data_IF_500913486587
#
_entry.id   IF_500913486587
#
_cell.length_a   1.000
_cell.length_b   1.000
_cell.length_c   1.000
_cell.angle_alpha   90.00
_cell.angle_beta   90.00
_cell.angle_gamma   90.00
#
_symmetry.space_group_name_H-M   'P 1'
#
loop_
_entity.id
_entity.type
_entity.pdbx_description
1 polymer ?
2 non-polymer ?
3 non-polymer ?
4 water ?
#
# COMPACT_ATOMS: atom_id res chain seq x y z
N UNK A 1 17.22 -4.16 -24.58
CA UNK A 1 16.95 -4.44 -23.18
C UNK A 1 16.57 -3.19 -22.40
N UNK A 2 17.44 -2.18 -22.43
CA UNK A 2 17.12 -0.90 -21.81
C UNK A 2 16.03 -0.17 -22.59
N UNK A 3 16.12 -0.19 -23.93
CA UNK A 3 15.09 0.46 -24.73
C UNK A 3 13.77 -0.29 -24.70
N UNK A 4 13.79 -1.61 -24.46
CA UNK A 4 12.52 -2.31 -24.31
C UNK A 4 11.79 -1.83 -23.06
N UNK A 5 12.53 -1.62 -21.97
CA UNK A 5 11.90 -1.17 -20.73
C UNK A 5 11.41 0.27 -20.85
N UNK A 6 12.17 1.13 -21.54
CA UNK A 6 11.70 2.49 -21.78
C UNK A 6 10.42 2.49 -22.63
N UNK A 7 10.29 1.53 -23.55
CA UNK A 7 9.06 1.45 -24.35
C UNK A 7 7.87 1.05 -23.49
N UNK A 8 8.09 0.16 -22.51
CA UNK A 8 7.02 -0.20 -21.59
C UNK A 8 6.57 1.03 -20.81
N UNK A 9 7.54 1.78 -20.27
CA UNK A 9 7.18 2.96 -19.50
C UNK A 9 6.44 3.98 -20.37
N UNK A 10 6.89 4.14 -21.62
CA UNK A 10 6.19 5.06 -22.51
C UNK A 10 4.75 4.60 -22.77
N UNK A 11 4.54 3.28 -22.88
CA UNK A 11 3.18 2.79 -23.12
C UNK A 11 2.29 3.03 -21.91
N UNK A 12 2.83 2.81 -20.71
CA UNK A 12 2.09 3.06 -19.48
C UNK A 12 1.70 4.53 -19.34
N UNK A 13 2.53 5.44 -19.84
CA UNK A 13 2.14 6.85 -19.83
C UNK A 13 0.94 7.13 -20.73
N UNK A 14 0.63 6.25 -21.67
CA UNK A 14 -0.43 6.53 -22.63
C UNK A 14 -1.80 6.60 -21.95
N UNK A 15 -1.99 5.88 -20.84
CA UNK A 15 -3.24 5.97 -20.07
C UNK A 15 -3.17 7.01 -18.96
N UNK A 16 -2.30 8.01 -19.08
CA UNK A 16 -2.09 8.97 -17.99
C UNK A 16 -3.33 9.81 -17.73
N UNK A 17 -4.11 10.11 -18.77
CA UNK A 17 -5.30 10.92 -18.59
C UNK A 17 -6.57 10.11 -18.38
N UNK A 18 -6.56 8.82 -18.72
CA UNK A 18 -7.70 7.94 -18.39
C UNK A 18 -7.74 7.63 -16.90
N UNK A 19 -6.58 7.56 -16.24
CA UNK A 19 -6.57 7.39 -14.78
C UNK A 19 -6.62 8.74 -14.06
N UNK A 20 -6.26 9.83 -14.73
CA UNK A 20 -6.42 11.14 -14.09
C UNK A 20 -7.86 11.61 -14.11
N UNK A 21 -8.64 11.24 -15.12
CA UNK A 21 -10.04 11.64 -15.12
C UNK A 21 -10.88 10.74 -14.23
N UNK A 22 -10.51 9.46 -14.16
CA UNK A 22 -11.21 8.54 -13.27
C UNK A 22 -11.09 8.99 -11.82
N UNK A 23 -9.86 9.24 -11.36
CA UNK A 23 -9.66 9.70 -10.00
C UNK A 23 -10.37 11.02 -9.72
N UNK A 24 -10.70 11.77 -10.76
CA UNK A 24 -11.42 13.02 -10.58
C UNK A 24 -12.86 12.84 -10.15
N UNK A 25 -13.45 11.68 -10.45
CA UNK A 25 -14.78 11.38 -9.95
C UNK A 25 -14.71 10.63 -8.62
N UNK A 26 -13.70 9.78 -8.45
CA UNK A 26 -13.44 9.17 -7.15
C UNK A 26 -13.34 10.25 -6.09
N UNK A 27 -12.59 11.32 -6.39
CA UNK A 27 -12.46 12.41 -5.44
C UNK A 27 -13.78 13.12 -5.25
N UNK A 28 -14.61 13.16 -6.29
CA UNK A 28 -15.94 13.74 -6.14
C UNK A 28 -16.78 12.95 -5.14
N UNK A 29 -16.82 11.63 -5.32
CA UNK A 29 -17.63 10.78 -4.46
C UNK A 29 -17.08 10.77 -3.04
N UNK A 30 -15.75 10.69 -2.90
CA UNK A 30 -15.15 10.54 -1.58
C UNK A 30 -15.39 11.78 -0.73
N UNK A 31 -15.34 12.96 -1.34
CA UNK A 31 -15.65 14.17 -0.58
C UNK A 31 -17.13 14.25 -0.22
N UNK A 32 -17.98 13.67 -1.07
CA UNK A 32 -19.40 13.55 -0.73
C UNK A 32 -19.57 12.72 0.54
N UNK A 33 -18.86 11.59 0.64
CA UNK A 33 -18.95 10.73 1.82
C UNK A 33 -18.31 11.39 3.03
N UNK A 34 -17.21 12.11 2.81
CA UNK A 34 -16.48 12.67 3.94
C UNK A 34 -17.37 13.59 4.76
N UNK A 35 -18.31 14.26 4.12
CA UNK A 35 -19.20 15.16 4.85
C UNK A 35 -20.25 14.40 5.63
N UNK A 36 -20.96 13.48 4.96
CA UNK A 36 -21.96 12.67 5.67
C UNK A 36 -21.33 11.99 6.87
N UNK A 37 -20.11 11.49 6.72
CA UNK A 37 -19.44 10.85 7.84
C UNK A 37 -19.19 11.82 8.98
N UNK A 38 -18.98 13.10 8.67
CA UNK A 38 -18.76 14.09 9.72
C UNK A 38 -20.03 14.48 10.46
N UNK A 39 -21.21 14.08 9.98
CA UNK A 39 -22.42 14.31 10.75
C UNK A 39 -22.54 13.34 11.92
N UNK A 40 -21.84 12.20 11.87
CA UNK A 40 -21.92 11.19 12.91
C UNK A 40 -20.89 11.48 14.00
N UNK A 41 -21.33 11.32 15.24
CA UNK A 41 -20.49 11.67 16.38
C UNK A 41 -19.20 10.86 16.40
N UNK A 42 -19.28 9.58 15.99
CA UNK A 42 -18.10 8.72 16.06
C UNK A 42 -17.07 9.11 15.00
N UNK A 43 -17.52 9.49 13.81
CA UNK A 43 -16.63 9.84 12.71
C UNK A 43 -16.53 11.34 12.49
N UNK A 44 -16.82 12.12 13.54
CA UNK A 44 -16.82 13.57 13.41
C UNK A 44 -15.46 14.11 12.99
N UNK A 45 -14.39 13.55 13.55
CA UNK A 45 -13.07 14.02 13.20
C UNK A 45 -12.42 13.27 12.05
N UNK A 46 -13.23 12.71 11.15
CA UNK A 46 -12.70 11.92 10.06
C UNK A 46 -12.05 12.83 9.02
N UNK A 47 -10.96 12.36 8.41
CA UNK A 47 -10.35 13.10 7.33
C UNK A 47 -9.69 12.16 6.34
N UNK A 48 -9.28 12.72 5.21
CA UNK A 48 -8.62 11.97 4.16
C UNK A 48 -7.13 11.90 4.43
N UNK A 49 -6.58 10.69 4.47
CA UNK A 49 -5.15 10.51 4.62
C UNK A 49 -4.47 10.58 3.25
N UNK A 50 -3.36 11.31 3.19
CA UNK A 50 -2.57 11.55 1.99
C UNK A 50 -1.73 10.30 1.67
N UNK A 51 -2.24 9.44 0.77
CA UNK A 51 -1.62 8.16 0.48
C UNK A 51 -1.36 7.90 -1.00
N UNK A 52 -1.67 8.83 -1.89
CA UNK A 52 -1.64 8.53 -3.30
C UNK A 52 -1.32 9.73 -4.15
N UNK A 53 -1.18 9.48 -5.44
CA UNK A 53 -0.66 10.46 -6.39
C UNK A 53 -1.70 11.45 -6.89
N UNK A 54 -2.96 11.36 -6.45
CA UNK A 54 -4.01 12.19 -7.06
C UNK A 54 -4.74 13.07 -6.06
N UNK A 57 -4.42 12.04 -2.04
CA UNK A 57 -5.47 11.35 -1.29
C UNK A 57 -5.98 10.11 -2.03
N UNK A 58 -5.95 10.14 -3.35
CA UNK A 58 -6.41 9.05 -4.19
C UNK A 58 -5.19 8.23 -4.62
N UNK A 59 -5.12 6.99 -4.15
CA UNK A 59 -4.01 6.09 -4.44
C UNK A 59 -4.42 5.10 -5.53
N UNK A 60 -3.53 4.87 -6.48
CA UNK A 60 -3.74 3.87 -7.54
C UNK A 60 -2.74 2.74 -7.32
N UNK A 61 -3.25 1.51 -7.16
CA UNK A 61 -2.42 0.33 -6.95
C UNK A 61 -2.61 -0.72 -8.04
N UNK A 62 -3.49 -0.48 -9.02
CA UNK A 62 -3.90 -1.40 -10.07
C UNK A 62 -3.83 -0.66 -11.41
N UNK A 63 -4.40 -1.19 -12.52
CA UNK A 63 -4.50 -0.36 -13.74
C UNK A 63 -5.46 0.81 -13.60
N UNK A 64 -6.70 0.54 -13.21
CA UNK A 64 -7.71 1.60 -13.07
C UNK A 64 -8.64 1.26 -11.89
N UNK A 65 -8.03 1.13 -10.72
CA UNK A 65 -8.73 0.87 -9.47
C UNK A 65 -7.98 1.57 -8.35
N UNK A 66 -8.72 2.18 -7.43
CA UNK A 66 -8.15 3.18 -6.53
C UNK A 66 -8.29 2.77 -5.07
N UNK A 67 -7.44 3.39 -4.24
CA UNK A 67 -7.37 3.16 -2.80
C UNK A 67 -7.43 4.51 -2.10
N UNK A 68 -8.32 4.62 -1.11
CA UNK A 68 -8.47 5.84 -0.33
C UNK A 68 -8.57 5.46 1.14
N UNK A 69 -7.90 6.21 2.01
CA UNK A 69 -7.95 5.99 3.46
C UNK A 69 -8.61 7.17 4.16
N UNK A 70 -9.52 6.86 5.07
CA UNK A 70 -10.11 7.85 5.95
C UNK A 70 -9.45 7.71 7.32
N UNK A 71 -8.84 8.80 7.79
CA UNK A 71 -8.18 8.77 9.09
C UNK A 71 -9.08 9.40 10.12
N UNK A 72 -8.90 8.98 11.37
CA UNK A 72 -9.76 9.39 12.47
C UNK A 72 -8.89 9.64 13.69
N UNK A 73 -8.77 10.90 14.10
CA UNK A 73 -7.94 11.24 15.26
C UNK A 73 -8.57 10.68 16.53
N UNK A 74 -7.93 9.65 17.09
CA UNK A 74 -8.40 8.99 18.29
C UNK A 74 -7.49 9.41 19.44
N UNK A 75 -8.01 10.14 20.43
CA UNK A 75 -7.16 10.60 21.54
C UNK A 75 -6.43 9.46 22.22
N UNK A 76 -5.31 9.82 22.85
CA UNK A 76 -4.28 8.94 23.42
C UNK A 76 -4.67 7.48 23.55
N UNK A 77 -4.05 6.65 22.73
CA UNK A 77 -4.40 5.25 22.58
C UNK A 77 -3.38 4.41 23.32
N UNK A 78 -3.86 3.29 23.88
CA UNK A 78 -3.01 2.26 24.46
C UNK A 78 -3.11 1.01 23.60
N UNK A 79 -1.97 0.45 23.24
CA UNK A 79 -1.94 -0.72 22.37
C UNK A 79 -1.49 -1.95 23.16
N UNK A 80 -2.10 -3.08 22.85
CA UNK A 80 -1.69 -4.37 23.40
C UNK A 80 -1.46 -5.31 22.23
N UNK A 81 -0.23 -5.78 22.07
CA UNK A 81 0.11 -6.62 20.93
C UNK A 81 -0.63 -7.95 21.01
N UNK A 82 -1.27 -8.33 19.91
CA UNK A 82 -2.00 -9.58 19.83
C UNK A 82 -1.01 -10.72 19.54
N UNK A 83 -0.68 -11.47 20.59
CA UNK A 83 -0.12 -12.82 20.44
C UNK A 83 1.16 -12.85 19.63
N UNK A 84 2.06 -11.90 19.88
CA UNK A 84 3.38 -11.88 19.26
C UNK A 84 3.32 -11.78 17.74
N UNK A 85 2.27 -11.17 17.17
CA UNK A 85 2.24 -11.02 15.72
C UNK A 85 3.00 -9.79 15.25
N UNK A 86 3.44 -8.92 16.17
CA UNK A 86 4.19 -7.70 15.87
C UNK A 86 3.39 -6.68 15.04
N UNK A 87 2.36 -7.10 14.30
CA UNK A 87 1.61 -6.17 13.48
C UNK A 87 0.15 -5.97 13.89
N UNK A 88 -0.44 -6.91 14.60
CA UNK A 88 -1.85 -6.84 14.97
C UNK A 88 -1.99 -6.50 16.45
N UNK A 89 -2.90 -5.57 16.75
CA UNK A 89 -3.02 -5.01 18.09
C UNK A 89 -4.49 -4.91 18.49
N UNK A 90 -4.72 -4.89 19.80
CA UNK A 90 -5.97 -4.40 20.37
C UNK A 90 -5.82 -2.93 20.72
N UNK A 91 -6.92 -2.19 20.63
CA UNK A 91 -6.92 -0.75 20.88
C UNK A 91 -7.64 -0.51 22.19
N UNK A 92 -7.04 0.30 23.07
CA UNK A 92 -7.58 0.73 24.35
C UNK A 92 -7.33 2.22 24.55
N UNK A 93 -7.95 2.79 25.58
CA UNK A 93 -7.87 4.22 25.89
C UNK A 93 -7.33 4.42 27.30
N UNK A 94 -7.25 5.70 27.69
CA UNK A 94 -6.70 6.08 28.99
C UNK A 94 -7.56 7.11 29.74
N UNK A 100 -15.75 10.33 25.45
CA UNK A 100 -15.24 10.34 24.08
C UNK A 100 -16.23 9.70 23.12
N UNK A 101 -16.24 10.14 21.85
CA UNK A 101 -17.29 9.71 20.92
C UNK A 101 -17.17 8.26 20.49
N UNK A 102 -16.01 7.64 20.66
CA UNK A 102 -15.85 6.23 20.37
C UNK A 102 -16.21 5.35 21.56
N UNK A 103 -16.78 5.92 22.62
CA UNK A 103 -17.18 5.11 23.76
C UNK A 103 -18.22 4.07 23.35
N UNK A 104 -19.04 4.36 22.36
CA UNK A 104 -20.09 3.43 21.94
C UNK A 104 -19.55 2.13 21.34
N UNK A 105 -18.26 2.04 21.02
CA UNK A 105 -17.70 0.91 20.29
C UNK A 105 -16.83 0.00 21.15
N UNK A 106 -16.74 0.29 22.45
CA UNK A 106 -15.96 -0.54 23.36
C UNK A 106 -16.65 -1.86 23.64
N UNK A 107 -15.85 -2.87 23.94
CA UNK A 107 -16.33 -4.14 24.50
C UNK A 107 -15.44 -4.39 25.71
N UNK A 108 -15.81 -3.79 26.81
CA UNK A 108 -14.94 -3.72 27.99
C UNK A 108 -13.97 -2.55 27.86
N UNK A 109 -12.67 -2.85 27.85
CA UNK A 109 -11.63 -1.85 27.68
C UNK A 109 -11.08 -1.83 26.25
N UNK A 110 -11.65 -2.63 25.35
CA UNK A 110 -11.13 -2.84 24.01
C UNK A 110 -12.07 -2.19 23.01
N UNK A 111 -11.50 -1.48 22.05
CA UNK A 111 -12.29 -0.94 20.96
C UNK A 111 -12.61 -2.05 19.97
N UNK A 112 -13.89 -2.24 19.68
CA UNK A 112 -14.32 -3.26 18.72
C UNK A 112 -14.13 -2.75 17.30
N UNK A 113 -13.27 -3.42 16.55
CA UNK A 113 -13.08 -3.05 15.14
C UNK A 113 -14.31 -3.41 14.31
N UNK A 114 -14.87 -4.60 14.52
CA UNK A 114 -16.00 -5.03 13.69
C UNK A 114 -17.21 -4.16 13.94
N UNK A 115 -17.44 -3.75 15.18
CA UNK A 115 -18.52 -2.82 15.48
C UNK A 115 -18.28 -1.47 14.81
N UNK A 116 -17.09 -0.92 15.01
CA UNK A 116 -16.75 0.36 14.38
C UNK A 116 -16.84 0.24 12.86
N UNK A 117 -16.37 -0.88 12.32
CA UNK A 117 -16.43 -1.07 10.87
C UNK A 117 -17.87 -1.17 10.39
N UNK A 118 -18.75 -1.80 11.16
CA UNK A 118 -20.11 -2.00 10.70
C UNK A 118 -20.86 -0.68 10.56
N UNK A 119 -20.81 0.17 11.59
CA UNK A 119 -21.47 1.47 11.48
C UNK A 119 -20.89 2.29 10.32
N UNK A 120 -19.56 2.22 10.15
CA UNK A 120 -18.92 2.86 9.01
C UNK A 120 -19.58 2.43 7.72
N UNK A 121 -19.84 1.13 7.56
CA UNK A 121 -20.48 0.64 6.35
C UNK A 121 -21.91 1.14 6.24
N UNK A 122 -22.69 0.99 7.32
CA UNK A 122 -24.09 1.39 7.29
C UNK A 122 -24.22 2.83 6.81
N UNK A 123 -23.31 3.69 7.25
CA UNK A 123 -23.35 5.09 6.83
C UNK A 123 -23.08 5.21 5.35
N UNK A 124 -22.14 4.41 4.82
CA UNK A 124 -21.76 4.56 3.42
C UNK A 124 -22.79 3.90 2.52
N UNK A 125 -23.32 2.73 2.91
CA UNK A 125 -24.29 2.07 2.05
C UNK A 125 -25.57 2.88 1.93
N UNK A 126 -25.92 3.64 2.97
CA UNK A 126 -27.08 4.52 2.89
C UNK A 126 -26.78 5.71 1.98
N UNK A 127 -25.57 6.25 2.06
CA UNK A 127 -25.24 7.42 1.24
C UNK A 127 -25.18 7.07 -0.23
N UNK A 128 -24.59 5.93 -0.57
CA UNK A 128 -24.57 5.45 -1.96
C UNK A 128 -26.00 5.23 -2.47
N UNK A 129 -26.87 4.67 -1.64
CA UNK A 129 -28.21 4.31 -2.11
C UNK A 129 -29.18 5.47 -2.04
N UNK A 130 -29.10 6.30 -0.99
CA UNK A 130 -30.02 7.43 -0.87
C UNK A 130 -29.84 8.38 -2.04
N UNK A 131 -28.64 8.94 -2.19
CA UNK A 131 -28.31 9.68 -3.40
C UNK A 131 -27.89 8.65 -4.45
N UNK A 132 -28.84 7.81 -4.87
CA UNK A 132 -28.68 7.00 -6.06
C UNK A 132 -28.66 7.85 -7.33
N UNK A 133 -28.86 9.16 -7.20
CA UNK A 133 -28.70 10.13 -8.28
C UNK A 133 -27.26 10.28 -8.73
N UNK A 134 -26.34 9.56 -8.08
CA UNK A 134 -25.00 9.31 -8.57
C UNK A 134 -24.85 7.80 -8.72
N UNK A 135 -24.29 7.37 -9.86
CA UNK A 135 -24.33 5.95 -10.28
C UNK A 135 -23.22 5.18 -9.59
N UNK A 136 -23.50 4.70 -8.37
CA UNK A 136 -22.53 3.93 -7.58
C UNK A 136 -23.27 2.79 -6.88
N UNK A 137 -22.59 1.64 -6.79
CA UNK A 137 -22.98 0.55 -5.90
C UNK A 137 -21.73 0.11 -5.16
N UNK A 138 -21.92 -0.81 -4.21
CA UNK A 138 -20.81 -1.23 -3.36
C UNK A 138 -20.83 -2.73 -3.13
N UNK A 139 -19.66 -3.35 -3.27
CA UNK A 139 -19.45 -4.77 -3.02
C UNK A 139 -18.53 -4.90 -1.81
N UNK A 140 -19.01 -5.56 -0.76
CA UNK A 140 -18.22 -5.70 0.46
C UNK A 140 -17.20 -6.83 0.28
N UNK A 141 -15.92 -6.47 0.31
CA UNK A 141 -14.82 -7.41 0.16
C UNK A 141 -14.56 -8.13 1.50
N UNK A 142 -13.56 -9.00 1.51
CA UNK A 142 -13.41 -9.96 2.59
C UNK A 142 -12.40 -9.55 3.67
N UNK A 143 -11.49 -8.61 3.39
CA UNK A 143 -10.37 -8.41 4.29
C UNK A 143 -10.72 -7.76 5.61
N UNK A 144 -11.71 -6.86 5.61
CA UNK A 144 -11.87 -5.88 6.68
C UNK A 144 -11.08 -4.66 6.27
N UNK A 145 -9.93 -4.89 5.64
CA UNK A 145 -9.27 -3.91 4.79
C UNK A 145 -9.12 -4.56 3.42
N UNK A 146 -9.68 -3.98 2.36
CA UNK A 146 -10.48 -2.74 2.38
C UNK A 146 -11.84 -2.87 3.05
N UNK A 147 -12.21 -1.83 3.79
CA UNK A 147 -13.49 -1.82 4.48
C UNK A 147 -14.65 -1.89 3.50
N UNK A 148 -14.60 -1.04 2.47
CA UNK A 148 -15.70 -0.91 1.51
C UNK A 148 -15.10 -0.77 0.12
N UNK A 149 -15.73 -1.42 -0.86
CA UNK A 149 -15.37 -1.27 -2.26
C UNK A 149 -16.56 -0.70 -3.01
N UNK A 150 -16.36 0.42 -3.70
CA UNK A 150 -17.40 1.09 -4.48
C UNK A 150 -17.11 0.93 -5.97
N UNK A 151 -18.10 0.45 -6.72
CA UNK A 151 -18.00 0.37 -8.16
C UNK A 151 -18.71 1.58 -8.76
N UNK A 152 -17.96 2.41 -9.46
CA UNK A 152 -18.44 3.68 -10.02
C UNK A 152 -18.67 3.47 -11.52
N UNK A 153 -19.94 3.38 -11.91
CA UNK A 153 -20.33 3.19 -13.31
C UNK A 153 -19.72 1.93 -13.91
N UNK A 154 -19.80 0.83 -13.13
CA UNK A 154 -19.37 -0.50 -13.56
C UNK A 154 -18.02 -0.53 -14.26
N UNK A 155 -17.10 0.37 -13.88
CA UNK A 155 -15.78 0.41 -14.50
C UNK A 155 -14.70 0.74 -13.48
N UNK A 156 -14.86 1.86 -12.78
CA UNK A 156 -13.89 2.32 -11.78
C UNK A 156 -14.22 1.70 -10.43
N UNK A 157 -13.18 1.31 -9.70
CA UNK A 157 -13.31 0.71 -8.38
C UNK A 157 -12.47 1.50 -7.39
N UNK A 158 -13.02 1.77 -6.22
CA UNK A 158 -12.32 2.51 -5.18
C UNK A 158 -12.50 1.79 -3.84
N UNK A 159 -11.40 1.40 -3.24
CA UNK A 159 -11.38 0.81 -1.90
C UNK A 159 -11.23 1.92 -0.86
N UNK A 160 -12.15 1.95 0.10
CA UNK A 160 -12.12 2.94 1.18
C UNK A 160 -11.76 2.24 2.48
N UNK A 161 -10.69 2.70 3.12
CA UNK A 161 -10.17 2.11 4.35
C UNK A 161 -10.33 3.10 5.51
N UNK A 162 -10.95 2.64 6.59
CA UNK A 162 -10.98 3.44 7.82
C UNK A 162 -9.70 3.19 8.60
N UNK A 163 -9.15 4.23 9.20
CA UNK A 163 -7.91 4.07 9.92
C UNK A 163 -7.86 5.01 11.12
N UNK A 164 -7.56 4.44 12.28
CA UNK A 164 -7.35 5.24 13.48
C UNK A 164 -5.97 5.88 13.44
N UNK A 165 -5.92 7.15 13.81
CA UNK A 165 -4.66 7.90 13.84
C UNK A 165 -4.15 7.98 15.26
N UNK A 166 -2.91 7.55 15.47
CA UNK A 166 -2.29 7.67 16.79
C UNK A 166 -1.08 8.57 16.67
N UNK A 167 -1.05 9.64 17.45
CA UNK A 167 0.11 10.51 17.52
C UNK A 167 1.12 10.05 18.57
N UNK A 168 1.03 8.81 19.02
CA UNK A 168 2.00 8.29 19.99
C UNK A 168 3.29 7.85 19.27
N UNK A 169 4.29 7.48 20.08
CA UNK A 169 5.49 6.87 19.54
C UNK A 169 5.13 5.55 18.86
N UNK A 170 5.88 5.20 17.83
CA UNK A 170 5.60 3.98 17.09
C UNK A 170 5.79 2.77 17.99
N UNK A 171 5.02 1.70 17.77
CA UNK A 171 5.13 0.53 18.65
C UNK A 171 6.50 -0.11 18.54
N UNK A 172 6.81 -0.96 19.53
CA UNK A 172 8.16 -1.51 19.65
C UNK A 172 8.51 -2.44 18.52
N UNK A 173 7.53 -3.02 17.84
CA UNK A 173 7.86 -3.89 16.73
C UNK A 173 8.51 -3.14 15.58
N UNK A 174 8.37 -1.81 15.54
CA UNK A 174 8.94 -1.03 14.46
C UNK A 174 10.30 -0.47 14.79
N UNK A 175 10.82 -0.70 15.99
CA UNK A 175 12.00 0.07 16.39
C UNK A 175 13.23 -0.27 15.55
N UNK A 176 13.29 -1.47 14.98
CA UNK A 176 14.36 -1.86 14.07
C UNK A 176 13.94 -1.79 12.60
N UNK A 177 12.79 -1.19 12.31
CA UNK A 177 12.32 -1.04 10.95
C UNK A 177 12.68 0.33 10.37
N UNK A 178 12.21 0.56 9.16
CA UNK A 178 12.49 1.80 8.45
C UNK A 178 13.99 2.07 8.45
N UNK A 179 14.73 1.10 7.90
CA UNK A 179 16.19 1.11 7.93
C UNK A 179 16.71 2.01 6.80
N UNK A 180 16.44 3.32 6.95
CA UNK A 180 16.76 4.29 5.89
C UNK A 180 17.99 5.12 6.21
N UNK A 181 18.70 4.82 7.30
CA UNK A 181 19.77 5.72 7.77
C UNK A 181 20.86 5.92 6.72
N UNK A 182 21.26 4.86 6.01
CA UNK A 182 22.36 5.01 5.05
C UNK A 182 21.90 5.60 3.73
N UNK A 183 20.59 5.68 3.52
CA UNK A 183 19.98 6.17 2.29
C UNK A 183 19.43 7.57 2.46
N UNK A 184 18.41 7.75 3.31
CA UNK A 184 17.73 9.05 3.47
C UNK A 184 18.20 9.84 4.68
N UNK A 185 19.00 9.24 5.55
CA UNK A 185 19.68 9.79 6.73
C UNK A 185 19.01 9.40 8.04
N UNK A 186 19.75 9.49 9.13
CA UNK A 186 19.17 9.32 10.46
C UNK A 186 18.31 10.51 10.85
N UNK A 187 18.65 11.71 10.37
CA UNK A 187 17.83 12.88 10.62
C UNK A 187 16.41 12.66 10.10
N UNK A 188 16.31 12.17 8.86
CA UNK A 188 15.00 11.93 8.25
C UNK A 188 14.30 10.78 8.96
N UNK A 189 15.02 9.71 9.29
CA UNK A 189 14.36 8.63 10.01
C UNK A 189 13.76 9.14 11.32
N UNK A 190 14.47 10.03 12.01
CA UNK A 190 13.93 10.58 13.25
C UNK A 190 12.71 11.45 13.00
N UNK A 191 12.76 12.30 11.97
CA UNK A 191 11.60 13.12 11.61
C UNK A 191 10.39 12.25 11.30
N UNK A 192 10.59 11.20 10.50
CA UNK A 192 9.48 10.38 10.03
C UNK A 192 8.82 9.62 11.18
N UNK A 193 9.61 9.18 12.16
CA UNK A 193 9.06 8.42 13.27
C UNK A 193 8.40 9.31 14.31
N UNK A 194 8.50 10.63 14.17
CA UNK A 194 7.70 11.54 14.98
C UNK A 194 6.32 11.79 14.38
N UNK A 195 6.09 11.32 13.16
CA UNK A 195 4.78 11.44 12.55
C UNK A 195 3.83 10.41 13.14
N UNK A 196 2.51 10.61 12.99
CA UNK A 196 1.55 9.63 13.48
C UNK A 196 1.75 8.27 12.83
N UNK A 197 1.11 7.26 13.39
CA UNK A 197 0.97 6.00 12.68
C UNK A 197 -0.51 5.64 12.67
N UNK A 198 -0.88 4.68 11.83
CA UNK A 198 -2.29 4.37 11.65
C UNK A 198 -2.57 2.92 12.01
N UNK A 199 -3.83 2.64 12.25
CA UNK A 199 -4.29 1.29 12.59
C UNK A 199 -5.53 1.02 11.77
N UNK A 200 -5.53 -0.04 10.97
CA UNK A 200 -6.70 -0.37 10.16
C UNK A 200 -7.33 -1.64 10.71
N UNK A 201 -8.65 -1.77 10.67
CA UNK A 201 -9.26 -3.03 11.15
C UNK A 201 -8.94 -4.20 10.24
N UNK A 202 -8.08 -5.08 10.72
CA UNK A 202 -7.72 -6.29 10.02
C UNK A 202 -7.72 -7.42 11.02
N UNK A 203 -8.46 -8.49 10.73
CA UNK A 203 -8.40 -9.68 11.56
C UNK A 203 -7.18 -10.51 11.19
N UNK A 204 -6.67 -11.27 12.15
CA UNK A 204 -5.54 -12.16 11.92
C UNK A 204 -6.01 -13.59 11.71
N UNK A 205 -5.23 -14.34 10.93
CA UNK A 205 -5.59 -15.71 10.59
C UNK A 205 -4.67 -16.71 11.28
N UNK A 211 -9.92 -15.11 13.35
CA UNK A 211 -10.52 -13.78 13.31
C UNK A 211 -10.71 -13.21 14.73
N UNK A 212 -10.52 -11.89 14.87
CA UNK A 212 -10.58 -11.22 16.17
C UNK A 212 -10.81 -9.73 15.94
N UNK A 213 -11.02 -8.99 17.04
CA UNK A 213 -11.18 -7.53 17.02
C UNK A 213 -9.84 -6.80 17.04
N UNK A 214 -8.99 -7.18 16.10
CA UNK A 214 -7.63 -6.68 16.00
C UNK A 214 -7.55 -5.53 15.01
N UNK A 215 -6.47 -4.75 15.13
CA UNK A 215 -6.14 -3.69 14.21
C UNK A 215 -4.72 -3.90 13.74
N UNK A 216 -4.46 -3.55 12.48
CA UNK A 216 -3.14 -3.72 11.87
C UNK A 216 -2.48 -2.37 11.65
N UNK A 217 -1.17 -2.30 11.88
CA UNK A 217 -0.44 -1.07 11.66
C UNK A 217 -0.36 -0.75 10.18
N UNK A 218 -0.31 0.55 9.88
CA UNK A 218 -0.26 1.01 8.50
C UNK A 218 0.64 2.23 8.44
N UNK A 219 1.50 2.27 7.44
CA UNK A 219 2.41 3.40 7.31
C UNK A 219 2.38 3.93 5.89
N UNK A 220 1.25 3.78 5.21
CA UNK A 220 1.18 4.17 3.81
C UNK A 220 1.46 5.65 3.62
N UNK A 221 1.29 6.47 4.66
CA UNK A 221 1.68 7.87 4.53
C UNK A 221 3.21 8.02 4.50
N UNK A 222 3.93 7.17 5.23
CA UNK A 222 5.39 7.24 5.20
C UNK A 222 5.90 6.71 3.86
N UNK A 223 5.30 5.63 3.36
CA UNK A 223 5.65 5.09 2.06
C UNK A 223 5.53 6.15 0.96
N UNK A 224 4.41 6.87 0.93
CA UNK A 224 4.30 7.92 -0.07
C UNK A 224 5.37 8.97 0.14
N UNK A 225 5.70 9.28 1.38
CA UNK A 225 6.66 10.34 1.61
C UNK A 225 8.05 9.95 1.15
N UNK A 226 8.43 8.69 1.35
CA UNK A 226 9.76 8.26 0.90
C UNK A 226 9.79 7.90 -0.57
N UNK A 227 8.64 7.74 -1.22
CA UNK A 227 8.66 7.59 -2.67
C UNK A 227 8.76 8.93 -3.37
N UNK A 228 8.18 9.99 -2.77
CA UNK A 228 8.15 11.30 -3.38
C UNK A 228 9.30 12.19 -2.95
N UNK A 229 10.16 11.72 -2.06
CA UNK A 229 11.35 12.42 -1.65
C UNK A 229 12.36 11.30 -1.39
N UNK A 230 12.82 10.71 -2.48
CA UNK A 230 13.42 9.38 -2.50
C UNK A 230 14.93 9.36 -2.68
N UNK A 231 15.57 10.49 -2.82
CA UNK A 231 16.98 10.48 -3.15
C UNK A 231 17.86 10.66 -1.93
N UNK A 232 19.10 10.21 -2.06
CA UNK A 232 20.09 10.64 -1.07
C UNK A 232 20.31 12.13 -1.17
N UNK A 233 20.36 12.64 -2.40
CA UNK A 233 20.45 14.07 -2.60
C UNK A 233 19.10 14.71 -2.39
N UNK A 234 19.09 15.83 -1.68
CA UNK A 234 17.81 16.50 -1.51
C UNK A 234 17.21 16.94 -2.85
N UNK A 235 18.04 17.15 -3.88
CA UNK A 235 17.55 17.63 -5.16
C UNK A 235 17.42 16.52 -6.20
N UNK A 236 17.43 15.26 -5.78
CA UNK A 236 17.19 14.16 -6.71
C UNK A 236 15.91 14.41 -7.49
N UNK A 237 16.03 14.32 -8.82
CA UNK A 237 14.93 14.47 -9.77
C UNK A 237 14.36 15.89 -9.82
N UNK A 238 15.05 16.90 -9.28
CA UNK A 238 14.60 18.28 -9.45
C UNK A 238 15.37 19.03 -10.52
N UNK A 239 16.29 18.37 -11.22
CA UNK A 239 16.99 19.03 -12.31
C UNK A 239 17.50 17.96 -13.24
N UNK A 240 17.99 18.40 -14.42
CA UNK A 240 18.38 17.44 -15.44
C UNK A 240 19.61 16.63 -15.08
N UNK A 241 20.40 17.09 -14.10
CA UNK A 241 21.62 16.37 -13.76
C UNK A 241 21.38 15.25 -12.76
N UNK A 242 20.19 15.21 -12.14
CA UNK A 242 19.92 14.25 -11.08
C UNK A 242 18.59 13.53 -11.35
N UNK A 243 18.46 12.91 -12.51
CA UNK A 243 17.28 12.11 -12.84
C UNK A 243 17.61 10.66 -12.53
N UNK A 244 17.00 10.11 -11.50
CA UNK A 244 17.18 8.70 -11.16
C UNK A 244 16.00 7.91 -11.72
N UNK A 245 16.12 6.58 -11.72
CA UNK A 245 15.08 5.70 -12.23
C UNK A 245 14.39 4.89 -11.12
N UNK A 246 14.43 5.40 -9.89
CA UNK A 246 13.78 4.70 -8.78
C UNK A 246 12.29 4.49 -9.05
N UNK A 247 11.56 5.57 -9.36
CA UNK A 247 10.12 5.40 -9.55
C UNK A 247 9.80 4.54 -10.76
N UNK A 248 10.62 4.64 -11.81
CA UNK A 248 10.37 3.81 -12.99
C UNK A 248 10.60 2.35 -12.67
N UNK A 249 11.57 2.05 -11.80
CA UNK A 249 11.81 0.65 -11.48
C UNK A 249 10.64 0.07 -10.71
N UNK A 250 10.08 0.87 -9.80
CA UNK A 250 8.92 0.41 -9.06
C UNK A 250 7.71 0.26 -9.97
N UNK A 251 7.54 1.16 -10.95
CA UNK A 251 6.47 0.99 -11.92
C UNK A 251 6.62 -0.31 -12.69
N UNK A 252 7.82 -0.58 -13.19
CA UNK A 252 8.01 -1.78 -14.01
C UNK A 252 7.82 -3.05 -13.19
N UNK A 253 8.23 -3.02 -11.91
CA UNK A 253 8.00 -4.17 -11.04
C UNK A 253 6.51 -4.39 -10.80
N UNK A 254 5.74 -3.33 -10.55
CA UNK A 254 4.29 -3.51 -10.40
C UNK A 254 3.69 -4.07 -11.68
N UNK A 255 4.10 -3.53 -12.83
CA UNK A 255 3.56 -3.99 -14.10
C UNK A 255 3.99 -5.42 -14.42
N UNK A 256 5.20 -5.80 -14.01
CA UNK A 256 5.61 -7.18 -14.22
C UNK A 256 4.70 -8.14 -13.46
N UNK A 257 4.41 -7.84 -12.20
CA UNK A 257 3.51 -8.70 -11.44
C UNK A 257 2.10 -8.67 -12.02
N UNK A 258 1.61 -7.49 -12.41
CA UNK A 258 0.26 -7.38 -12.98
C UNK A 258 0.15 -8.19 -14.26
N UNK A 259 1.16 -8.15 -15.10
CA UNK A 259 1.08 -8.89 -16.35
C UNK A 259 1.15 -10.39 -16.11
N UNK A 260 1.96 -10.81 -15.15
CA UNK A 260 2.05 -12.25 -14.87
C UNK A 260 0.73 -12.77 -14.33
N UNK A 261 0.11 -12.02 -13.42
CA UNK A 261 -1.19 -12.46 -12.88
C UNK A 261 -2.22 -12.62 -14.00
N UNK A 262 -2.25 -11.69 -14.95
CA UNK A 262 -3.10 -11.88 -16.12
C UNK A 262 -2.78 -13.19 -16.84
N UNK A 263 -1.50 -13.43 -17.13
CA UNK A 263 -1.13 -14.63 -17.90
C UNK A 263 -1.58 -15.90 -17.19
N UNK A 264 -1.48 -15.94 -15.85
CA UNK A 264 -1.83 -17.13 -15.08
C UNK A 264 -3.21 -17.02 -14.44
N UNK A 265 -4.12 -16.26 -15.08
CA UNK A 265 -5.49 -16.15 -14.57
C UNK A 265 -6.30 -17.42 -14.79
N UNK A 266 -5.81 -18.35 -15.63
CA UNK A 266 -6.53 -19.60 -15.87
C UNK A 266 -6.74 -20.38 -14.58
N UNK A 267 -5.78 -20.32 -13.65
CA UNK A 267 -5.87 -21.01 -12.37
C UNK A 267 -5.72 -20.07 -11.17
N UNK A 268 -5.58 -18.76 -11.39
CA UNK A 268 -5.36 -17.77 -10.33
C UNK A 268 -4.25 -18.19 -9.37
N UNK A 269 -3.23 -18.88 -9.91
CA UNK A 269 -2.10 -19.36 -9.11
C UNK A 269 -1.45 -18.25 -8.29
N UNK A 270 -1.36 -17.06 -8.86
CA UNK A 270 -0.60 -15.96 -8.30
C UNK A 270 -1.48 -14.98 -7.54
N UNK A 271 -2.68 -15.38 -7.17
CA UNK A 271 -3.64 -14.43 -6.64
C UNK A 271 -3.26 -13.88 -5.26
N UNK A 272 -2.37 -14.54 -4.53
CA UNK A 272 -2.02 -14.05 -3.19
C UNK A 272 -0.98 -12.94 -3.22
N UNK A 273 -0.46 -12.58 -4.38
CA UNK A 273 0.59 -11.58 -4.52
C UNK A 273 0.02 -10.23 -4.88
N UNK A 274 0.65 -9.18 -4.36
CA UNK A 274 0.07 -7.85 -4.35
C UNK A 274 1.15 -6.85 -4.67
N UNK A 275 0.75 -5.71 -5.23
CA UNK A 275 1.75 -4.68 -5.50
C UNK A 275 2.45 -4.25 -4.22
N UNK A 276 1.83 -4.52 -3.05
CA UNK A 276 2.47 -4.20 -1.78
C UNK A 276 3.72 -5.05 -1.56
N UNK A 277 3.71 -6.30 -2.03
CA UNK A 277 4.91 -7.13 -1.93
C UNK A 277 6.03 -6.56 -2.79
N UNK A 278 5.67 -6.14 -4.01
CA UNK A 278 6.62 -5.54 -4.94
C UNK A 278 7.18 -4.22 -4.38
N UNK A 279 6.28 -3.39 -3.85
CA UNK A 279 6.70 -2.13 -3.27
C UNK A 279 7.61 -2.35 -2.05
N UNK A 280 7.28 -3.34 -1.22
CA UNK A 280 8.13 -3.65 -0.06
C UNK A 280 9.51 -4.11 -0.52
N UNK A 281 9.59 -5.00 -1.51
CA UNK A 281 10.92 -5.41 -1.94
C UNK A 281 11.69 -4.25 -2.57
N UNK A 282 11.00 -3.33 -3.21
CA UNK A 282 11.68 -2.19 -3.82
C UNK A 282 12.28 -1.27 -2.75
N UNK A 283 11.61 -1.08 -1.61
CA UNK A 283 12.20 -0.31 -0.51
C UNK A 283 13.42 -0.99 0.08
N UNK A 284 13.44 -2.32 0.16
CA UNK A 284 14.65 -3.00 0.61
C UNK A 284 15.80 -2.80 -0.37
N UNK A 285 15.50 -2.74 -1.66
CA UNK A 285 16.57 -2.53 -2.63
C UNK A 285 17.10 -1.09 -2.55
N UNK A 286 16.23 -0.11 -2.24
CA UNK A 286 16.72 1.26 -2.02
C UNK A 286 17.64 1.32 -0.81
N UNK A 287 17.27 0.64 0.28
CA UNK A 287 18.17 0.50 1.40
C UNK A 287 19.48 -0.13 0.99
N UNK A 288 19.43 -1.18 0.16
CA UNK A 288 20.67 -1.85 -0.21
C UNK A 288 21.51 -1.01 -1.16
N UNK A 289 20.87 -0.20 -2.00
CA UNK A 289 21.53 0.63 -3.00
C UNK A 289 21.24 2.09 -2.66
N UNK A 290 21.96 2.64 -1.68
CA UNK A 290 21.53 3.95 -1.12
C UNK A 290 21.92 5.17 -1.95
N UNK A 291 22.89 5.07 -2.86
CA UNK A 291 23.42 6.25 -3.53
C UNK A 291 22.62 6.53 -4.79
N UNK A 292 22.37 7.82 -5.08
CA UNK A 292 21.66 8.13 -6.30
C UNK A 292 22.42 7.65 -7.53
N UNK A 293 23.74 7.54 -7.42
CA UNK A 293 24.51 7.03 -8.54
C UNK A 293 24.23 5.56 -8.83
N UNK A 294 23.54 4.85 -7.93
CA UNK A 294 23.13 3.47 -8.22
C UNK A 294 21.79 3.40 -8.90
N UNK A 295 21.18 4.56 -9.18
CA UNK A 295 19.89 4.66 -9.84
C UNK A 295 19.91 5.68 -10.93
N UNK A 296 21.04 5.80 -11.62
CA UNK A 296 21.13 6.71 -12.74
C UNK A 296 20.20 6.25 -13.86
N UNK A 297 19.46 7.22 -14.42
CA UNK A 297 18.43 6.90 -15.39
C UNK A 297 18.97 6.07 -16.54
N UNK A 298 20.22 6.32 -16.94
CA UNK A 298 20.83 5.56 -18.05
C UNK A 298 21.12 4.11 -17.68
N UNK A 299 20.98 3.76 -16.41
CA UNK A 299 21.24 2.42 -15.93
C UNK A 299 19.94 1.67 -15.62
N UNK A 300 18.84 2.11 -16.23
CA UNK A 300 17.53 1.55 -15.93
C UNK A 300 17.56 0.03 -16.02
N UNK A 301 18.09 -0.50 -17.12
CA UNK A 301 18.15 -1.96 -17.27
C UNK A 301 18.78 -2.64 -16.08
N UNK A 302 19.91 -2.11 -15.61
CA UNK A 302 20.61 -2.73 -14.49
C UNK A 302 19.85 -2.51 -13.19
N UNK A 303 19.24 -1.34 -13.02
CA UNK A 303 18.50 -1.09 -11.79
C UNK A 303 17.27 -1.98 -11.69
N UNK A 304 16.59 -2.22 -12.82
CA UNK A 304 15.46 -3.13 -12.82
C UNK A 304 15.90 -4.56 -12.50
N UNK A 305 16.99 -5.02 -13.10
CA UNK A 305 17.53 -6.35 -12.76
C UNK A 305 17.88 -6.45 -11.27
N UNK A 306 18.35 -5.35 -10.68
CA UNK A 306 18.63 -5.37 -9.24
C UNK A 306 17.34 -5.60 -8.47
N UNK A 307 16.26 -4.94 -8.90
CA UNK A 307 14.96 -5.10 -8.25
C UNK A 307 14.41 -6.50 -8.45
N UNK A 308 14.49 -6.99 -9.68
CA UNK A 308 13.93 -8.30 -9.97
C UNK A 308 14.69 -9.37 -9.21
N UNK A 309 16.03 -9.26 -9.18
CA UNK A 309 16.86 -10.26 -8.53
C UNK A 309 16.57 -10.34 -7.03
N UNK A 310 16.39 -9.17 -6.37
CA UNK A 310 16.06 -9.21 -4.95
C UNK A 310 14.69 -9.82 -4.70
N UNK A 311 13.72 -9.55 -5.57
CA UNK A 311 12.40 -10.14 -5.40
C UNK A 311 12.46 -11.65 -5.55
N UNK A 312 13.24 -12.13 -6.53
CA UNK A 312 13.49 -13.57 -6.66
C UNK A 312 14.09 -14.14 -5.41
N UNK A 313 15.10 -13.48 -4.85
CA UNK A 313 15.69 -13.95 -3.61
C UNK A 313 14.63 -14.08 -2.53
N UNK A 314 13.76 -13.07 -2.41
CA UNK A 314 12.68 -13.13 -1.41
C UNK A 314 11.75 -14.31 -1.68
N UNK A 315 11.34 -14.50 -2.93
CA UNK A 315 10.50 -15.65 -3.27
C UNK A 315 11.19 -16.96 -2.94
N UNK A 316 12.47 -17.09 -3.34
CA UNK A 316 13.17 -18.35 -3.19
C UNK A 316 13.49 -18.63 -1.72
N UNK A 317 13.70 -17.59 -0.94
CA UNK A 317 13.96 -17.78 0.48
C UNK A 317 12.69 -17.70 1.30
N UNK A 318 11.56 -17.43 0.65
CA UNK A 318 10.27 -17.34 1.34
C UNK A 318 10.33 -16.35 2.49
N UNK A 319 10.89 -15.18 2.22
CA UNK A 319 11.04 -14.18 3.27
C UNK A 319 11.04 -12.80 2.64
N UNK A 320 10.02 -12.01 2.94
CA UNK A 320 9.95 -10.61 2.53
C UNK A 320 9.54 -9.85 3.78
N UNK A 321 10.50 -9.21 4.44
CA UNK A 321 10.19 -8.53 5.69
C UNK A 321 9.38 -7.28 5.40
N UNK A 322 8.38 -7.03 6.22
CA UNK A 322 7.72 -5.73 6.21
C UNK A 322 8.77 -4.64 6.44
N UNK A 323 8.72 -3.59 5.64
CA UNK A 323 9.77 -2.58 5.76
C UNK A 323 9.75 -1.90 7.10
N UNK A 324 8.59 -1.87 7.76
CA UNK A 324 8.46 -1.19 9.04
C UNK A 324 8.47 -2.14 10.21
N UNK A 325 8.05 -3.39 10.01
CA UNK A 325 8.03 -4.39 11.08
C UNK A 325 8.88 -5.58 10.61
N UNK A 326 10.17 -5.62 10.92
CA UNK A 326 11.05 -6.61 10.27
C UNK A 326 10.80 -8.04 10.72
N UNK A 327 10.12 -8.27 11.84
CA UNK A 327 9.81 -9.65 12.20
C UNK A 327 8.53 -10.15 11.56
N UNK A 328 7.84 -9.32 10.79
CA UNK A 328 6.65 -9.73 10.08
C UNK A 328 7.04 -10.11 8.66
N UNK A 329 7.04 -11.40 8.38
CA UNK A 329 7.40 -11.91 7.06
C UNK A 329 6.14 -11.94 6.20
N UNK A 330 6.09 -11.10 5.17
CA UNK A 330 4.94 -11.14 4.27
C UNK A 330 4.85 -12.43 3.47
N UNK A 331 5.94 -13.21 3.39
CA UNK A 331 5.99 -14.38 2.55
C UNK A 331 5.93 -15.66 3.34
N UNK A 332 5.63 -15.58 4.64
CA UNK A 332 5.49 -16.77 5.45
C UNK A 332 4.39 -17.68 4.90
N UNK A 333 4.47 -18.96 5.25
CA UNK A 333 3.50 -19.92 4.78
C UNK A 333 2.13 -19.70 5.40
N UNK A 334 2.09 -19.14 6.60
CA UNK A 334 0.80 -18.73 7.16
C UNK A 334 0.02 -17.88 6.18
N UNK A 335 0.71 -17.13 5.33
CA UNK A 335 0.10 -16.17 4.42
C UNK A 335 0.04 -16.64 2.98
N UNK A 336 1.09 -17.29 2.48
CA UNK A 336 1.16 -17.63 1.07
C UNK A 336 1.67 -19.05 0.92
N UNK A 337 0.92 -19.86 0.16
CA UNK A 337 1.26 -21.26 -0.07
C UNK A 337 2.68 -21.39 -0.61
N UNK A 338 3.40 -22.39 -0.07
CA UNK A 338 4.72 -22.71 -0.59
C UNK A 338 4.68 -23.01 -2.08
N UNK A 339 3.60 -23.61 -2.58
CA UNK A 339 3.48 -23.91 -4.00
C UNK A 339 3.39 -22.63 -4.82
N UNK A 340 2.72 -21.61 -4.30
CA UNK A 340 2.56 -20.37 -5.07
C UNK A 340 3.87 -19.59 -5.15
N UNK A 341 4.63 -19.55 -4.04
CA UNK A 341 5.94 -18.90 -4.07
C UNK A 341 6.87 -19.58 -5.04
N UNK A 342 6.88 -20.93 -5.04
CA UNK A 342 7.72 -21.67 -5.99
C UNK A 342 7.26 -21.43 -7.42
N UNK A 343 5.95 -21.35 -7.64
CA UNK A 343 5.43 -21.06 -8.98
C UNK A 343 5.97 -19.72 -9.49
N UNK A 344 5.76 -18.65 -8.72
CA UNK A 344 6.20 -17.33 -9.15
C UNK A 344 7.73 -17.22 -9.24
N UNK A 345 8.47 -17.95 -8.41
CA UNK A 345 9.91 -17.97 -8.57
C UNK A 345 10.28 -18.44 -9.97
N UNK A 346 9.68 -19.55 -10.41
CA UNK A 346 10.00 -20.10 -11.73
C UNK A 346 9.62 -19.14 -12.85
N UNK A 347 8.52 -18.40 -12.70
CA UNK A 347 8.05 -17.56 -13.79
C UNK A 347 8.85 -16.27 -13.88
N UNK A 348 9.19 -15.68 -12.74
CA UNK A 348 10.02 -14.49 -12.76
C UNK A 348 11.43 -14.82 -13.22
N UNK A 349 11.92 -16.00 -12.81
CA UNK A 349 13.26 -16.46 -13.19
C UNK A 349 13.35 -16.64 -14.70
N UNK A 350 12.35 -17.29 -15.30
CA UNK A 350 12.26 -17.37 -16.75
C UNK A 350 12.25 -15.98 -17.38
N UNK A 351 11.41 -15.09 -16.87
CA UNK A 351 11.31 -13.76 -17.48
C UNK A 351 12.65 -13.07 -17.50
N UNK A 352 13.34 -13.07 -16.35
CA UNK A 352 14.66 -12.44 -16.26
C UNK A 352 15.66 -13.09 -17.20
N UNK A 353 15.72 -14.43 -17.22
CA UNK A 353 16.71 -15.10 -18.03
C UNK A 353 16.48 -14.94 -19.52
N UNK A 354 15.35 -14.35 -19.93
CA UNK A 354 15.05 -14.24 -21.35
C UNK A 354 14.69 -12.82 -21.75
N UNK A 355 15.13 -11.83 -20.96
CA UNK A 355 14.95 -10.40 -21.24
C UNK A 355 13.48 -10.00 -21.24
N UNK A 356 12.72 -10.55 -20.29
CA UNK A 356 11.31 -10.30 -19.99
C UNK A 356 10.42 -10.33 -21.22
N UNK A 357 10.18 -11.51 -21.79
CA UNK A 357 9.28 -11.61 -22.94
C UNK A 357 7.86 -11.17 -22.65
N UNK A 358 7.44 -11.14 -21.39
CA UNK A 358 6.13 -10.60 -21.03
C UNK A 358 6.00 -9.13 -21.40
N UNK A 359 7.12 -8.46 -21.69
CA UNK A 359 7.15 -7.07 -22.12
C UNK A 359 7.24 -6.92 -23.62
N UNK A 360 7.04 -8.00 -24.38
CA UNK A 360 7.19 -7.98 -25.82
C UNK A 360 5.96 -7.40 -26.51
N UNK A 361 6.18 -6.90 -27.73
CA UNK A 361 5.09 -6.55 -28.62
C UNK A 361 5.16 -7.40 -29.90
X LIG B 1 15.22 10.71 -8.11
X LIG C 1 0.76 -6.24 6.00
X LIG C 1 -1.42 0.41 4.73
X LIG C 1 0.49 -6.87 4.86
X LIG C 1 -1.44 -1.34 2.32
X LIG C 1 1.04 -4.32 7.46
X LIG C 1 -1.95 -1.91 1.18
X LIG C 1 -1.90 -3.32 0.96
X LIG C 1 1.15 -7.08 7.05
X LIG C 1 1.43 -5.15 8.47
X LIG C 1 1.47 -6.54 8.26
X LIG C 1 0.19 -3.91 5.20
X LIG C 1 -0.31 -1.67 4.56
X LIG C 1 -0.82 -3.55 3.12
X LIG C 1 -0.86 -2.15 3.32
X LIG C 1 0.20 -2.52 5.48
X LIG C 1 0.68 -4.84 6.21
X LIG C 1 -0.23 -0.23 4.88
X LIG C 1 -1.32 -4.08 1.92
X LIG C 1 -0.29 -4.42 4.06
X LIG C 1 0.78 0.40 5.24
X LIG C 1 -1.09 -5.74 1.62
#
# INVERSE_FOLDING_TARGET
GASKLRAVLEKLKLSRDDISTAAGMVKGVVDHLLLRLKCDSAFRGVGLLNTGSYYEHVKISAPNEFDVMFKLEVPRIQLEEYSNTRAYYFVKFKRNPKENPLSQFLEGEILSASKMLSKFRKIIKEEINDIKDTDVIMKRKRGGSPAVTLLISEKISVDITLALESKSSWPASTQEGLRIQNWLSAKVRKQLRLKPFYLVPKHAKEGNGFQEETWRLSFSHIEKEILNNHGKSKTCCENKEEKCCRKDCLKLMKYLLEQLKERFKDKKHLDKFSSYHVKTAFFHVCTQNPQDSQWDRKDLGLCFDNCVTYFLQCLRTEKLENYFIPEFNLFSSNLIDKRSKEFLTKQIEYERNNEFPVFDEF
ZN ZN
YME C10 O12 O14 C15 C16 C17 C18 C19 C20 C21 C2 C3 C4 C5 C6 C7 C8 C9 N1 O11 CL13
#
